data_IF_935536553748
#
_entry.id   IF_935536553748
#
_cell.length_a   1.000
_cell.length_b   1.000
_cell.length_c   1.000
_cell.angle_alpha   90.00
_cell.angle_beta   90.00
_cell.angle_gamma   90.00
#
_symmetry.space_group_name_H-M   'P 1'
#
loop_
_entity.id
_entity.type
_entity.pdbx_description
1 polymer ?
#
# COMPACT_ATOMS: atom_id res chain seq x y z
N UNK A 1 6.58 2.44 0.87
CA UNK A 1 7.53 2.92 0.10
C UNK A 1 8.53 3.05 0.12
N UNK A 2 9.83 2.57 -1.17
CA UNK A 2 10.90 3.10 -1.04
C UNK A 2 11.43 4.33 -0.42
N UNK A 3 12.60 4.32 0.32
CA UNK A 3 13.32 5.48 0.07
C UNK A 3 13.31 6.25 -1.17
N UNK A 4 13.68 5.75 -1.68
CA UNK A 4 13.89 6.38 -3.42
C UNK A 4 12.51 7.02 -4.01
N UNK A 5 11.27 6.17 -3.67
CA UNK A 5 10.10 6.79 -4.06
C UNK A 5 9.62 8.12 -2.81
N UNK A 6 10.14 7.50 -1.73
CA UNK A 6 10.31 9.16 -0.75
C UNK A 6 10.80 10.59 -1.15
N UNK A 7 11.72 10.01 -1.50
CA UNK A 7 12.64 11.21 -2.50
C UNK A 7 12.60 12.02 -3.68
N UNK A 8 11.52 10.92 -4.37
CA UNK A 8 11.31 11.61 -5.65
C UNK A 8 9.59 11.91 -5.54
N UNK A 9 8.60 11.60 -5.01
CA UNK A 9 7.63 12.18 -3.65
C UNK A 9 7.97 13.93 -3.36
N UNK A 10 8.97 14.17 -3.13
CA UNK A 10 9.53 15.44 -2.23
C UNK A 10 10.49 16.01 -3.22
N UNK A 11 11.29 15.71 -3.88
CA UNK A 11 11.59 16.79 -5.07
C UNK A 11 10.59 16.97 -6.11
N UNK A 12 9.21 16.49 -5.81
CA UNK A 12 8.30 16.60 -7.21
C UNK A 12 7.53 17.53 -6.29
N UNK A 13 6.93 17.38 -5.35
CA UNK A 13 6.58 18.57 -4.49
C UNK A 13 7.22 19.52 -4.43
N UNK A 14 8.49 19.72 -4.26
CA UNK A 14 9.57 21.06 -4.30
C UNK A 14 9.58 21.53 -5.73
N UNK A 15 9.77 20.99 -6.56
CA UNK A 15 9.70 21.23 -8.36
C UNK A 15 8.21 21.55 -8.40
N UNK A 16 6.92 21.43 -7.84
CA UNK A 16 5.87 22.07 -7.93
C UNK A 16 5.46 23.50 -7.37
N UNK A 17 6.25 23.51 -6.03
CA UNK A 17 6.20 24.75 -5.55
C UNK A 17 6.99 26.10 -6.18
N UNK A 18 8.52 25.37 -7.00
CA UNK A 18 9.30 26.30 -7.35
C UNK A 18 8.41 26.40 -8.71
N UNK A 19 7.62 25.73 -9.53
CA UNK A 19 6.97 26.41 -10.95
C UNK A 19 6.02 26.95 -10.21
N UNK A 20 5.81 27.01 -9.30
CA UNK A 20 4.35 27.81 -8.99
C UNK A 20 5.08 29.15 -8.34
N UNK A 21 5.89 30.09 -8.25
CA UNK A 21 6.72 30.87 -7.73
C UNK A 21 7.36 31.40 -9.75
N UNK A 22 7.82 30.54 -10.14
CA UNK A 22 8.17 30.88 -11.82
C UNK A 22 6.87 31.14 -12.32
N UNK A 23 5.86 30.61 -12.25
CA UNK A 23 4.69 31.05 -13.20
C UNK A 23 3.96 32.72 -12.17
N UNK A 24 4.17 32.75 -11.20
CA UNK A 24 4.12 34.09 -10.07
C UNK A 24 4.73 35.50 -10.86
N UNK A 25 5.81 34.63 -11.58
CA UNK A 25 7.15 35.83 -11.94
C UNK A 25 6.93 36.02 -13.38
N UNK A 26 6.32 35.01 -14.11
CA UNK A 26 5.90 34.95 -15.42
C UNK A 26 4.68 36.00 -15.64
N UNK A 27 3.98 35.82 -14.81
CA UNK A 27 2.22 36.47 -14.65
C UNK A 27 3.03 38.10 -14.48
N UNK A 28 3.67 38.34 -13.94
CA UNK A 28 4.64 40.01 -13.34
C UNK A 28 5.25 40.38 -14.65
N UNK A 29 5.97 39.39 -15.10
CA UNK A 29 6.57 40.03 -16.36
C UNK A 29 5.35 39.94 -17.75
N UNK A 30 4.18 39.83 -17.41
CA UNK A 30 3.22 39.80 -18.74
C UNK A 30 2.37 40.48 -17.73
N UNK A 31 2.34 41.41 -16.75
CA UNK A 31 1.74 41.99 -16.65
C UNK A 31 2.39 43.77 -16.83
N UNK A 32 3.72 43.53 -16.37
CA UNK A 32 4.94 44.63 -16.65
C UNK A 32 5.30 44.85 -18.61
N UNK A 33 5.13 43.93 -19.17
CA UNK A 33 4.53 44.20 -20.98
C UNK A 33 3.65 44.52 -20.94
N UNK A 34 2.38 44.76 -20.45
CA UNK A 34 1.31 45.55 -20.81
C UNK A 34 1.30 46.84 -20.50
N UNK A 35 1.96 47.26 -19.22
CA UNK A 35 2.27 48.59 -18.74
C UNK A 35 2.57 49.12 -19.56
N UNK A 36 3.97 48.72 -19.85
CA UNK A 36 4.74 49.65 -21.15
C UNK A 36 4.88 48.94 -22.58
N UNK A 37 3.62 48.70 -22.62
CA UNK A 37 3.65 48.58 -24.52
C UNK A 37 3.76 49.89 -25.43
N UNK A 38 4.24 49.73 -26.50
CA UNK A 38 4.61 50.91 -27.32
C UNK A 38 3.69 50.61 -28.43
N UNK A 39 3.22 49.28 -28.97
CA UNK A 39 2.37 48.79 -29.60
C UNK A 39 1.45 47.89 -29.12
N UNK A 40 0.05 47.66 -29.94
CA UNK A 40 -0.73 46.77 -29.79
C UNK A 40 -0.44 45.55 -29.91
N UNK A 41 0.76 44.83 -30.33
CA UNK A 41 1.49 43.86 -30.37
C UNK A 41 2.02 43.39 -28.98
N UNK A 42 2.77 44.02 -28.71
CA UNK A 42 3.29 44.48 -27.27
C UNK A 42 2.64 44.29 -26.35
N UNK A 43 1.24 44.90 -26.33
CA UNK A 43 -0.09 44.53 -25.65
C UNK A 43 -0.29 43.49 -25.37
N UNK A 44 -0.71 42.52 -26.36
CA UNK A 44 -1.34 41.32 -26.95
C UNK A 44 -0.45 40.25 -26.58
N UNK A 45 1.16 40.33 -26.62
CA UNK A 45 2.18 39.75 -25.88
C UNK A 45 2.47 39.32 -24.46
N UNK A 46 2.26 40.53 -23.78
CA UNK A 46 1.88 40.88 -22.35
C UNK A 46 0.84 40.56 -21.91
N UNK A 47 -0.60 40.05 -22.49
CA UNK A 47 -1.13 39.32 -21.65
C UNK A 47 -1.37 38.23 -22.19
N UNK A 48 -0.69 37.08 -23.07
CA UNK A 48 -0.07 36.29 -23.15
C UNK A 48 0.54 35.37 -22.43
N UNK A 49 1.49 36.26 -21.98
CA UNK A 49 2.81 35.83 -21.14
C UNK A 49 1.74 36.34 -19.43
N UNK A 50 1.34 36.85 -18.99
CA UNK A 50 0.52 36.91 -18.09
C UNK A 50 -0.47 35.45 -18.00
N UNK A 51 -0.98 35.56 -18.89
CA UNK A 51 -2.09 34.16 -19.00
C UNK A 51 -1.28 32.86 -18.67
N UNK A 52 -0.17 32.89 -19.62
CA UNK A 52 0.87 31.65 -19.20
C UNK A 52 1.57 31.85 -17.66
N UNK A 53 1.56 32.47 -17.32
CA UNK A 53 2.15 32.88 -15.96
C UNK A 53 1.29 32.38 -14.84
N UNK A 54 -0.17 32.36 -15.55
CA UNK A 54 -1.57 32.14 -14.79
C UNK A 54 -1.74 30.21 -14.79
N UNK A 55 -1.46 30.11 -15.75
CA UNK A 55 -1.38 28.78 -16.31
C UNK A 55 -0.20 27.84 -15.50
N UNK A 56 1.00 28.23 -15.70
CA UNK A 56 1.88 27.43 -15.08
C UNK A 56 1.62 27.58 -13.53
N UNK A 57 1.24 28.02 -12.84
CA UNK A 57 0.79 28.29 -11.44
C UNK A 57 -0.36 27.50 -11.02
N UNK A 58 -1.73 27.65 -11.90
CA UNK A 58 -2.45 26.35 -12.11
C UNK A 58 -2.45 25.05 -12.28
N UNK A 59 -1.24 24.99 -13.14
CA UNK A 59 -0.55 23.41 -13.14
C UNK A 59 0.20 23.01 -12.05
N UNK A 60 0.90 23.74 -11.35
CA UNK A 60 1.66 23.65 -9.95
C UNK A 60 0.65 23.21 -8.99
N UNK A 61 -0.38 24.02 -8.84
CA UNK A 61 -1.42 24.14 -7.78
C UNK A 61 -1.94 22.43 -8.16
N UNK A 62 -2.04 21.87 -9.37
CA UNK A 62 -3.01 20.29 -9.22
C UNK A 62 -2.12 19.53 -8.90
N UNK A 63 -0.42 19.82 -9.42
CA UNK A 63 0.83 18.95 -9.75
C UNK A 63 0.88 18.75 -7.80
N UNK A 64 0.90 19.85 -7.10
CA UNK A 64 0.78 19.76 -5.19
C UNK A 64 -0.34 18.94 -4.62
N UNK A 65 -1.64 19.08 -5.25
CA UNK A 65 -2.56 18.65 -5.13
C UNK A 65 -2.96 16.69 -5.04
N UNK A 66 -2.15 16.13 -6.30
CA UNK A 66 -2.29 15.40 -7.15
C UNK A 66 -0.78 14.56 -6.06
N UNK A 67 0.17 15.11 -5.78
CA UNK A 67 1.31 14.95 -4.59
C UNK A 67 0.80 14.35 -3.07
N UNK A 68 -0.33 15.09 -3.42
CA UNK A 68 -0.88 14.65 -1.16
C UNK A 68 -1.60 13.75 -1.85
N UNK A 69 -2.67 13.36 -2.46
CA UNK A 69 -3.44 12.53 -2.65
C UNK A 69 -2.54 11.16 -2.51
N UNK A 70 -1.38 11.24 -4.00
CA UNK A 70 -0.53 9.86 -3.97
C UNK A 70 0.07 9.41 -2.58
N UNK A 71 0.95 10.51 -2.01
CA UNK A 71 1.19 10.26 -0.23
C UNK A 71 0.11 9.49 0.55
N UNK A 72 -0.84 9.75 0.50
CA UNK A 72 -2.13 9.29 1.30
C UNK A 72 -2.29 7.63 0.66
N UNK A 73 -2.49 7.26 -0.39
CA UNK A 73 -2.86 6.13 -0.94
C UNK A 73 -1.41 5.01 -0.65
N UNK A 74 -0.51 5.76 -1.13
CA UNK A 74 0.65 4.99 -0.29
C UNK A 74 0.96 4.50 1.10
N UNK A 75 0.62 5.63 2.08
CA UNK A 75 0.04 5.07 3.23
C UNK A 75 -0.68 4.13 3.75
N UNK A 76 -1.96 4.33 2.99
CA UNK A 76 -3.08 3.31 2.79
C UNK A 76 -2.15 1.80 2.41
N UNK A 77 -2.19 1.75 1.67
CA UNK A 77 -1.63 0.54 0.80
C UNK A 77 -0.49 0.20 1.61
N UNK A 78 0.22 0.58 2.61
CA UNK A 78 1.22 0.41 3.21
C UNK A 78 0.90 -0.66 4.78
N UNK A 79 -0.16 -0.09 5.00
CA UNK A 79 -0.93 -0.34 6.22
C UNK A 79 -1.83 -1.54 5.79
N UNK A 80 -2.16 -1.94 4.38
CA UNK A 80 -2.77 -2.75 3.68
C UNK A 80 -1.79 -4.10 4.08
N UNK A 81 -0.59 -4.14 3.29
CA UNK A 81 0.63 -5.10 3.15
C UNK A 81 0.75 -5.42 4.38
N UNK A 82 1.04 -4.51 5.88
CA UNK A 82 1.25 -4.53 7.32
C UNK A 82 0.44 -5.93 7.67
N UNK A 83 -1.09 -5.63 7.43
CA UNK A 83 -2.49 -6.01 8.19
C UNK A 83 -2.41 -7.75 7.28
N UNK A 84 -2.17 -7.66 6.46
CA UNK A 84 -2.05 -8.76 5.19
C UNK A 84 -1.15 -9.84 6.12
N UNK A 85 0.33 -9.08 6.39
CA UNK A 85 1.09 -10.13 6.48
C UNK A 85 1.47 -10.33 8.00
N UNK A 86 0.32 -9.93 9.17
CA UNK A 86 0.04 -10.66 10.34
C UNK A 86 -0.91 -11.32 9.87
N UNK A 87 -1.86 -11.29 8.99
CA UNK A 87 -3.36 -12.90 8.83
C UNK A 87 -2.36 -13.75 8.22
N UNK A 88 -1.49 -13.70 7.66
CA UNK A 88 -0.35 -15.05 6.68
C UNK A 88 0.67 -15.64 8.09
N UNK A 89 0.87 -14.64 9.33
CA UNK A 89 1.23 -15.33 10.11
C UNK A 89 0.47 -16.07 10.91
N UNK A 90 -0.62 -15.80 11.14
CA UNK A 90 -1.55 -15.97 12.07
C UNK A 90 -2.20 -17.02 11.45
N UNK A 91 -2.46 -17.44 10.28
CA UNK A 91 -2.59 -18.58 9.74
C UNK A 91 -1.62 -20.13 9.75
N UNK A 92 -0.41 -19.22 9.42
CA UNK A 92 0.79 -20.18 9.52
C UNK A 92 0.71 -21.19 11.13
N UNK A 93 0.30 -20.23 11.71
CA UNK A 93 0.52 -20.47 13.27
C UNK A 93 -0.73 -21.63 13.16
N UNK A 94 -2.27 -21.47 12.94
CA UNK A 94 -3.41 -22.07 13.09
C UNK A 94 -2.72 -22.95 12.05
N UNK A 95 -2.21 -23.43 11.12
CA UNK A 95 -1.92 -24.27 10.11
C UNK A 95 -1.07 -25.44 10.67
N UNK A 96 -0.05 -24.83 12.32
CA UNK A 96 0.85 -26.09 12.52
C UNK A 96 0.02 -26.29 13.93
N UNK A 97 -0.95 -25.66 14.28
CA UNK A 97 -1.63 -26.07 15.45
C UNK A 97 -2.33 -27.18 14.90
N UNK A 98 -3.28 -26.96 13.66
CA UNK A 98 -4.18 -28.04 13.29
C UNK A 98 -3.13 -29.42 12.69
N UNK A 99 -2.04 -29.40 12.16
CA UNK A 99 -1.14 -30.80 12.01
C UNK A 99 -0.65 -31.18 13.70
N UNK A 100 0.02 -30.74 14.87
CA UNK A 100 -0.34 -31.47 15.62
C UNK A 100 -1.79 -32.04 16.54
N UNK A 101 -2.60 -31.53 16.52
CA UNK A 101 -3.55 -31.73 16.47
C UNK A 101 -3.79 -33.32 15.67
N UNK A 102 -4.12 -32.87 14.50
CA UNK A 102 -3.84 -34.52 13.10
C UNK A 102 -3.07 -35.87 13.90
N UNK A 103 -1.47 -35.01 14.32
CA UNK A 103 -0.46 -35.95 14.67
C UNK A 103 -1.00 -36.66 16.28
N UNK A 104 -1.88 -35.88 17.21
CA UNK A 104 -2.06 -36.42 18.08
C UNK A 104 -3.30 -37.15 18.06
N UNK A 105 -4.64 -36.71 17.55
CA UNK A 105 -5.39 -37.56 17.07
C UNK A 105 -5.15 -39.08 16.51
N UNK A 106 -4.02 -38.96 15.74
CA UNK A 106 -3.06 -40.62 15.28
C UNK A 106 -2.75 -41.33 16.62
N UNK A 107 -2.03 -40.42 17.15
CA UNK A 107 -1.53 -41.81 18.06
C UNK A 107 -2.44 -42.17 19.08
N UNK A 108 -3.70 -41.12 19.52
CA UNK A 108 -4.93 -41.44 20.10
C UNK A 108 -5.84 -42.98 19.62
N UNK A 109 -5.73 -42.71 18.46
CA UNK A 109 -6.50 -44.15 17.06
C UNK A 109 -5.72 -45.20 17.28
N UNK A 110 -4.15 -45.14 17.01
CA UNK A 110 -3.02 -45.92 17.21
C UNK A 110 -3.22 -46.90 18.68
N UNK A 111 -3.25 -45.99 19.63
CA UNK A 111 -3.57 -47.07 21.24
C UNK A 111 -4.74 -47.64 21.00
N UNK A 112 -6.16 -47.04 20.75
CA UNK A 112 -7.44 -47.31 20.41
C UNK A 112 -7.53 -48.69 20.16
N UNK A 113 -6.76 -48.74 19.01
CA UNK A 113 -6.83 -50.13 17.89
C UNK A 113 -5.82 -51.09 18.62
N UNK A 114 -4.49 -50.80 19.39
CA UNK A 114 -3.67 -51.95 20.30
C UNK A 114 -5.04 -52.17 21.65
N UNK A 115 -5.16 -51.13 22.15
CA UNK A 115 -6.35 -51.70 23.27
C UNK A 115 -7.17 -52.97 23.02
N UNK A 116 -8.01 -52.69 21.96
CA UNK A 116 -9.20 -53.12 21.13
C UNK A 116 -8.94 -55.07 20.87
N UNK A 117 -7.45 -54.48 19.99
CA UNK A 117 -6.72 -56.39 19.70
C UNK A 117 -6.43 -57.12 21.52
N UNK A 118 -5.83 -56.06 22.13
CA UNK A 118 -5.54 -56.71 23.48
C UNK A 118 -7.20 -57.35 24.01
N UNK A 119 -8.08 -56.39 23.87
CA UNK A 119 -9.42 -57.19 24.71
C UNK A 119 -9.60 -58.47 23.73
N UNK A 120 -10.14 -58.22 22.39
CA UNK A 120 -10.43 -59.47 21.57
C UNK A 120 -9.80 -60.63 21.87
N UNK A 121 -8.24 -60.51 22.12
CA UNK A 121 -7.74 -61.79 22.68
C UNK A 121 -7.84 -62.25 23.97
N UNK A 122 -8.16 -61.24 24.82
CA UNK A 122 -8.57 -61.80 26.31
C UNK A 122 -9.64 -62.75 26.36
N UNK A 123 -10.76 -61.92 25.26
CA UNK A 123 -12.30 -62.57 25.40
C UNK A 123 -11.65 -63.74 24.71
N UNK A 124 -10.99 -64.07 23.35
CA UNK A 124 -10.82 -65.39 23.25
C UNK A 124 -10.30 -66.45 24.33
N UNK A 125 -9.55 -66.14 24.71
CA UNK A 125 -8.81 -66.75 25.87
C UNK A 125 -9.98 -67.45 27.12
N UNK A 126 -10.74 -66.63 27.48
CA UNK A 126 -11.95 -66.57 28.59
C UNK A 126 -12.91 -67.67 27.60
N UNK A 127 -13.40 -67.68 26.40
CA UNK A 127 -13.75 -68.60 25.97
C UNK A 127 -13.30 -69.91 25.42
N UNK A 128 -12.11 -70.48 25.99
CA UNK A 128 -11.58 -71.83 26.00
C UNK A 128 -11.52 -72.58 27.55
N UNK A 129 -11.84 -71.70 28.03
CA UNK A 129 -12.72 -73.05 29.40
C UNK A 129 -13.96 -73.18 29.32
N UNK A 130 -15.05 -74.24 28.52
CA UNK A 130 -15.88 -74.80 28.70
C UNK A 130 -15.88 -76.11 30.28
N UNK A 131 -16.72 -75.94 30.60
CA UNK A 131 -17.15 -76.71 31.69
C UNK A 131 -17.06 -78.00 30.84
#
# INVERSE_FOLDING_TARGET
MSQEQQQHAKEAQEHAQESHKHGKMVEEMGQFLQQHAESIEDEKRGKLIEARGKSIQAHAKASLAHGKVAEEYGKSSHLSIESTEEQIKATEEQVKAAAEHVQATKEQLQKSKEILAKSKQHLAQLNIHPD
#
